data_IF_050903396811
#
_entry.id   IF_050903396811
#
_cell.length_a   1.000
_cell.length_b   1.000
_cell.length_c   1.000
_cell.angle_alpha   90.00
_cell.angle_beta   90.00
_cell.angle_gamma   90.00
#
_symmetry.space_group_name_H-M   'P 1'
#
loop_
_entity.id
_entity.type
_entity.pdbx_description
1 polymer ?
#
# COMPACT_ATOMS: atom_id res chain seq x y z
N UNK A 1 -0.78 4.57 2.90
CA UNK A 1 -0.12 3.02 3.14
C UNK A 1 -1.41 1.98 3.61
N UNK A 2 -1.86 1.29 3.32
CA UNK A 2 -3.16 0.30 4.52
C UNK A 2 -2.99 -1.04 3.49
N UNK A 3 -3.48 -1.49 3.56
CA UNK A 3 -4.83 -2.94 3.36
C UNK A 3 -3.50 -4.13 3.75
N UNK A 4 -2.56 -4.33 4.26
CA UNK A 4 -1.89 -5.53 5.10
C UNK A 4 -2.82 -6.09 6.31
N UNK A 5 -3.72 -5.07 6.90
CA UNK A 5 -4.64 -5.86 7.97
C UNK A 5 -5.97 -6.63 7.45
N UNK A 6 -6.32 -6.36 6.40
CA UNK A 6 -8.05 -6.68 5.52
C UNK A 6 -7.60 -7.45 4.73
N UNK A 7 -6.16 -8.29 4.64
CA UNK A 7 -5.81 -9.58 4.23
C UNK A 7 -5.68 -10.94 4.97
N UNK A 8 -5.91 -10.74 6.16
CA UNK A 8 -6.29 -11.47 7.01
C UNK A 8 -7.40 -12.17 7.25
N UNK A 9 -7.62 -13.01 7.21
CA UNK A 9 -8.56 -14.24 6.57
C UNK A 9 -10.05 -14.20 7.26
N UNK A 10 -10.12 -13.55 9.06
CA UNK A 10 -11.20 -13.36 10.12
C UNK A 10 -11.87 -12.42 9.10
N UNK A 11 -11.54 -11.22 8.13
CA UNK A 11 -12.13 -10.41 7.22
C UNK A 11 -13.60 -10.67 6.20
N UNK A 12 -12.68 -11.94 5.80
CA UNK A 12 -13.05 -12.32 4.46
C UNK A 12 -12.86 -11.66 3.20
N UNK A 13 -12.38 -10.39 3.24
CA UNK A 13 -12.30 -9.99 1.96
C UNK A 13 -11.31 -10.23 1.07
N UNK A 14 -11.92 -9.66 -0.12
CA UNK A 14 -10.86 -9.92 -1.10
C UNK A 14 -9.94 -9.25 -1.79
N UNK A 15 -9.24 -9.34 -2.66
CA UNK A 15 -8.25 -8.22 -2.85
C UNK A 15 -8.97 -7.08 -3.32
N UNK A 16 -9.64 -7.30 -4.30
CA UNK A 16 -10.57 -6.30 -5.01
C UNK A 16 -11.51 -5.19 -4.09
N UNK A 17 -12.13 -5.41 -2.99
CA UNK A 17 -12.81 -5.37 -1.72
C UNK A 17 -12.10 -4.36 -0.97
N UNK A 18 -10.21 -4.60 -0.72
CA UNK A 18 -9.27 -3.96 -0.05
C UNK A 18 -9.24 -2.91 -1.26
N UNK A 19 -8.91 -2.57 -2.40
CA UNK A 19 -8.55 -1.94 -3.37
C UNK A 19 -9.89 -1.17 -3.51
N UNK A 20 -11.37 -1.49 -3.39
CA UNK A 20 -11.99 -0.55 -3.40
C UNK A 20 -12.34 0.33 -2.15
N UNK A 21 -12.04 -0.22 -0.91
CA UNK A 21 -12.25 0.10 0.00
C UNK A 21 -10.98 1.86 -0.06
N UNK A 22 -9.62 1.26 -0.77
CA UNK A 22 -8.59 2.21 -0.87
C UNK A 22 -9.00 3.25 -1.68
N UNK A 23 -9.71 2.91 -2.43
CA UNK A 23 -10.50 3.96 -3.55
C UNK A 23 -11.49 5.17 -2.46
N UNK A 24 -12.21 4.74 -1.94
CA UNK A 24 -12.73 5.30 -1.16
C UNK A 24 -12.48 5.92 -0.08
N UNK A 25 -11.23 5.73 0.52
CA UNK A 25 -10.20 6.57 0.92
C UNK A 25 -9.57 7.43 0.36
N UNK A 26 -8.98 7.26 -0.51
CA UNK A 26 -8.59 8.01 -1.74
C UNK A 26 -9.57 9.49 -1.92
N UNK A 27 -10.58 8.89 -2.14
CA UNK A 27 -11.85 10.01 -2.94
C UNK A 27 -11.96 10.76 -1.54
N UNK A 28 -12.25 10.56 -0.89
CA UNK A 28 -12.31 10.93 0.81
C UNK A 28 -11.33 12.01 1.32
N UNK A 29 -10.24 11.34 1.18
CA UNK A 29 -8.81 12.15 0.93
C UNK A 29 -8.61 13.86 0.39
N UNK A 30 -9.17 13.63 -0.92
CA UNK A 30 -9.33 14.49 -2.21
C UNK A 30 -10.51 15.42 -1.70
N UNK A 31 -11.58 14.79 -1.52
CA UNK A 31 -12.84 15.41 -1.71
C UNK A 31 -12.99 16.68 -0.04
N UNK A 32 -12.23 16.05 0.64
CA UNK A 32 -12.60 16.50 2.31
C UNK A 32 -12.32 18.44 1.99
N UNK A 33 -13.18 19.07 2.28
CA UNK A 33 -12.99 20.86 1.90
C UNK A 33 -12.60 21.05 3.63
N UNK A 34 -11.19 20.98 3.27
CA UNK A 34 -10.01 21.40 4.74
C UNK A 34 -8.65 21.95 3.56
N UNK A 35 -8.56 21.55 2.40
CA UNK A 35 -7.55 22.04 1.87
C UNK A 35 -7.79 23.05 1.12
N UNK A 36 -6.53 23.95 0.88
CA UNK A 36 -6.64 25.80 0.10
C UNK A 36 -5.99 24.88 -1.07
N UNK A 37 -5.93 24.15 -1.40
CA UNK A 37 -5.61 23.46 -3.28
C UNK A 37 -6.15 22.05 -3.20
N UNK A 38 -6.31 21.27 -4.21
CA UNK A 38 -6.29 19.71 -4.66
C UNK A 38 -5.02 19.35 -4.14
N UNK A 39 -5.33 18.30 -3.00
CA UNK A 39 -4.32 17.96 -2.45
C UNK A 39 -3.83 16.86 -3.24
N UNK A 40 -2.28 16.62 -3.19
CA UNK A 40 -1.28 15.23 -3.88
C UNK A 40 -1.52 14.01 -3.25
N UNK A 41 -2.54 13.01 -3.73
CA UNK A 41 -2.12 11.86 -2.59
C UNK A 41 -1.07 11.21 -3.80
N UNK A 42 -0.53 10.48 -2.85
CA UNK A 42 0.46 8.75 -3.13
C UNK A 42 0.10 7.67 -2.63
N UNK A 43 -1.24 6.99 -3.49
CA UNK A 43 -1.46 5.95 -3.05
C UNK A 43 0.04 4.70 -2.85
N UNK A 44 -0.01 3.97 -1.79
CA UNK A 44 1.10 3.35 -1.42
C UNK A 44 0.68 1.74 -1.22
N UNK A 45 0.88 0.81 -2.38
CA UNK A 45 0.88 -0.26 -1.73
C UNK A 45 1.72 -0.94 -0.76
N UNK A 46 1.61 -1.48 0.38
CA UNK A 46 2.33 -2.48 0.99
C UNK A 46 3.33 -3.23 0.86
N UNK A 47 4.42 -3.43 1.33
CA UNK A 47 5.23 -4.76 0.91
C UNK A 47 4.04 -6.12 1.13
N UNK A 48 4.83 -7.32 -0.10
CA UNK A 48 3.45 -8.07 0.33
C UNK A 48 4.00 -8.64 1.81
N UNK A 49 3.25 -9.51 2.49
CA UNK A 49 3.12 -10.65 3.63
C UNK A 49 3.87 -11.64 2.99
N UNK A 50 4.97 -12.40 3.88
CA UNK A 50 5.22 -13.42 3.49
C UNK A 50 4.54 -14.95 4.17
N UNK A 51 4.75 -16.30 4.19
CA UNK A 51 3.60 -17.26 4.39
C UNK A 51 4.04 -17.56 6.13
N UNK A 52 4.84 -16.78 6.52
CA UNK A 52 5.25 -16.45 8.25
C UNK A 52 4.63 -15.96 8.73
N UNK A 53 3.55 -14.99 7.90
CA UNK A 53 2.58 -13.89 8.40
C UNK A 53 1.71 -14.60 9.52
N UNK A 54 1.29 -15.96 9.43
CA UNK A 54 0.55 -16.83 10.53
C UNK A 54 0.95 -16.55 11.63
N UNK A 55 -0.15 -16.06 12.74
CA UNK A 55 -0.38 -15.79 13.99
C UNK A 55 -1.37 -16.39 14.62
N UNK A 56 -0.73 -17.53 15.60
CA UNK A 56 -2.04 -18.15 16.12
C UNK A 56 -2.68 -17.52 16.81
N UNK A 57 -2.24 -16.45 17.39
CA UNK A 57 -3.11 -15.58 18.46
C UNK A 57 -4.41 -14.49 17.35
N UNK A 58 -4.28 -14.29 16.08
CA UNK A 58 -5.09 -13.97 15.34
C UNK A 58 -5.88 -14.76 14.87
N UNK A 59 -5.96 -15.93 15.07
CA UNK A 59 -6.86 -16.96 14.75
C UNK A 59 -6.75 -17.39 12.75
N UNK A 60 -5.11 -17.27 12.84
CA UNK A 60 -5.11 -17.22 11.46
C UNK A 60 -4.60 -18.77 11.75
N UNK A 61 -4.54 -19.50 10.67
CA UNK A 61 -4.72 -21.29 9.93
C UNK A 61 -2.64 -21.14 9.23
N UNK A 62 -2.07 -22.03 9.71
CA UNK A 62 -0.73 -22.10 8.95
C UNK A 62 -1.68 -22.77 7.02
N UNK A 63 -0.57 -21.48 6.41
CA UNK A 63 -0.97 -21.77 4.87
C UNK A 63 -1.97 -20.84 4.52
N UNK A 64 -2.58 -20.04 5.58
CA UNK A 64 -3.31 -18.77 4.97
C UNK A 64 -3.20 -18.06 3.92
N UNK A 65 -3.94 -17.84 2.87
CA UNK A 65 -3.99 -17.32 1.46
C UNK A 65 -3.89 -15.40 1.61
N UNK A 66 -3.67 -14.95 3.38
CA UNK A 66 -2.96 -13.90 3.78
C UNK A 66 -1.95 -13.29 2.61
N UNK A 67 -1.02 -13.90 2.40
CA UNK A 67 0.14 -13.42 1.91
C UNK A 67 -0.17 -13.56 0.35
N UNK A 68 -0.78 -14.52 -0.22
CA UNK A 68 -1.10 -14.40 -1.63
C UNK A 68 -1.85 -13.00 -2.05
N UNK A 69 -2.84 -13.25 -1.49
CA UNK A 69 -4.12 -11.78 -1.38
C UNK A 69 -2.76 -10.53 -1.25
N UNK A 70 -2.07 -10.53 -0.51
CA UNK A 70 -1.28 -9.08 0.01
C UNK A 70 -0.09 -8.81 -1.28
N UNK A 71 0.23 -9.96 -2.62
CA UNK A 71 0.48 -10.14 -3.68
C UNK A 71 -0.21 -9.35 -4.47
N UNK A 72 -1.51 -9.23 -4.44
CA UNK A 72 -2.59 -8.95 -5.24
C UNK A 72 -2.96 -7.74 -5.23
N UNK A 73 -2.03 -6.82 -4.16
CA UNK A 73 -2.91 -5.29 -3.40
C UNK A 73 -1.92 -4.74 -4.43
N UNK A 74 -1.04 -4.68 -4.84
CA UNK A 74 -0.07 -3.61 -5.97
C UNK A 74 -0.97 -3.54 -7.30
N UNK A 75 -0.79 -4.57 -7.88
CA UNK A 75 -1.50 -3.80 -9.30
C UNK A 75 -3.11 -3.65 -9.40
N UNK A 76 -3.70 -3.88 -8.33
CA UNK A 76 -5.32 -3.06 -8.30
C UNK A 76 -4.93 -2.21 -7.64
N UNK A 77 -4.12 -1.34 -6.58
CA UNK A 77 -3.67 -0.26 -6.21
C UNK A 77 -3.34 0.94 -7.86
N UNK A 78 -2.54 0.45 -8.16
CA UNK A 78 -1.93 0.90 -9.42
C UNK A 78 -3.36 1.53 -10.21
N UNK A 79 -3.79 0.10 -10.38
CA UNK A 79 -5.32 0.66 -11.61
C UNK A 79 -6.32 1.15 -10.82
N UNK A 80 -6.07 1.23 -9.60
CA UNK A 80 -6.89 2.29 -8.67
C UNK A 80 -6.54 4.15 -8.66
N UNK A 81 -5.36 4.23 -8.56
CA UNK A 81 -4.21 5.38 -8.49
C UNK A 81 -4.80 5.61 -10.08
N UNK A 82 -4.70 4.87 -11.37
CA UNK A 82 -4.66 5.79 -12.65
C UNK A 82 -6.32 6.19 -12.69
N UNK A 83 -7.41 5.48 -12.42
CA UNK A 83 -8.44 5.93 -12.20
C UNK A 83 -9.36 7.10 -11.40
N UNK A 84 -8.56 7.39 -10.18
CA UNK A 84 -8.58 8.50 -9.42
C UNK A 84 -7.72 9.75 -9.83
N UNK A 85 -6.76 9.51 -11.07
CA UNK A 85 -5.80 10.35 -11.00
C UNK A 85 -4.77 10.82 -9.66
N UNK A 86 -4.16 9.64 -9.37
CA UNK A 86 -3.36 10.11 -7.93
C UNK A 86 -2.08 9.42 -8.88
N UNK A 87 -1.18 9.50 -7.42
CA UNK A 87 0.13 8.97 -7.44
C UNK A 87 0.46 7.71 -7.10
N UNK A 88 1.19 6.71 -7.68
CA UNK A 88 0.97 5.31 -7.52
C UNK A 88 2.88 5.40 -6.90
N UNK A 89 2.84 4.01 -5.93
CA UNK A 89 3.94 3.48 -5.77
C UNK A 89 3.89 1.99 -4.98
N UNK A 90 4.45 1.31 -5.71
CA UNK A 90 4.31 -0.18 -5.15
C UNK A 90 5.74 -0.27 -4.39
N UNK A 91 5.72 -0.50 -2.54
CA UNK A 91 6.80 -0.40 -1.74
C UNK A 91 7.43 -1.73 -2.12
N UNK A 92 6.61 -3.39 -2.46
CA UNK A 92 7.35 -4.41 -2.73
C UNK A 92 8.54 -4.10 -3.78
N UNK A 93 8.66 -3.40 -4.34
CA UNK A 93 10.13 -3.23 -5.50
C UNK A 93 10.81 -3.15 -4.48
N UNK A 94 10.99 -2.65 -3.66
CA UNK A 94 11.89 -1.95 -2.54
C UNK A 94 12.17 -2.50 -1.54
N UNK A 95 11.37 -2.84 -0.78
CA UNK A 95 10.94 -2.99 0.82
C UNK A 95 10.31 -4.56 0.82
N UNK A 96 11.00 -5.51 1.69
CA UNK A 96 10.63 -6.99 2.26
C UNK A 96 10.22 -6.65 4.09
N UNK A 97 9.26 -7.23 4.04
CA UNK A 97 8.73 -7.55 5.50
C UNK A 97 9.78 -8.76 6.18
N UNK A 98 10.11 -8.25 7.63
CA UNK A 98 10.63 -8.72 8.28
C UNK A 98 10.37 -10.50 8.51
N UNK A 99 11.66 -11.71 8.22
CA UNK A 99 11.48 -12.92 8.27
C UNK A 99 11.53 -13.32 9.46
N UNK A 100 11.21 -12.09 10.65
CA UNK A 100 10.89 -12.76 12.26
C UNK A 100 9.12 -13.38 11.82
N UNK A 101 8.47 -12.29 11.60
CA UNK A 101 7.06 -12.84 11.62
C UNK A 101 6.32 -12.47 10.09
N UNK A 102 6.89 -11.86 8.67
CA UNK A 102 6.13 -12.03 7.51
C UNK A 102 5.31 -10.94 7.43
N UNK A 103 5.32 -9.90 8.34
CA UNK A 103 4.24 -8.79 8.48
C UNK A 103 4.76 -7.62 8.28
N UNK A 104 5.61 -7.20 9.54
CA UNK A 104 6.51 -6.22 9.91
C UNK A 104 7.49 -5.43 8.94
N UNK A 105 7.96 -4.82 9.03
CA UNK A 105 9.51 -4.09 8.52
C UNK A 105 10.12 -4.32 9.87
N UNK A 106 11.87 -4.48 9.21
CA UNK A 106 13.22 -4.29 10.69
C UNK A 106 13.64 -2.83 10.32
N UNK A 107 14.42 -2.56 11.03
CA UNK A 107 15.05 -1.39 10.86
C UNK A 107 15.49 -0.93 9.37
N UNK A 108 16.46 -2.06 8.87
CA UNK A 108 16.24 -1.71 7.25
C UNK A 108 15.42 -1.03 6.46
N UNK A 109 14.34 -2.40 6.68
CA UNK A 109 13.64 -2.25 5.68
C UNK A 109 12.27 -0.93 6.01
N UNK A 110 12.20 -0.12 6.80
CA UNK A 110 11.93 0.96 7.65
C UNK A 110 12.34 2.52 7.00
N UNK A 111 13.75 2.29 7.43
CA UNK A 111 14.97 3.30 6.20
C UNK A 111 14.73 3.13 4.80
N UNK A 112 14.98 1.93 3.96
CA UNK A 112 14.59 2.26 2.70
C UNK A 112 13.47 2.05 2.34
N UNK A 113 12.16 2.01 3.23
CA UNK A 113 10.38 2.31 3.21
C UNK A 113 10.80 4.26 2.83
N UNK A 114 11.17 4.66 3.74
CA UNK A 114 11.29 6.05 3.96
C UNK A 114 12.14 6.96 2.60
N UNK A 115 13.32 6.53 2.47
CA UNK A 115 13.78 7.08 1.33
C UNK A 115 13.14 6.45 -0.04
N UNK A 116 12.74 6.02 -0.05
CA UNK A 116 11.51 5.34 -1.42
C UNK A 116 10.50 6.59 -1.53
N UNK A 117 9.75 6.43 -0.34
CA UNK A 117 8.62 7.60 -0.31
C UNK A 117 9.04 8.84 -0.40
N UNK A 118 9.92 9.26 0.04
CA UNK A 118 10.93 10.59 0.05
C UNK A 118 11.47 10.94 -1.53
N UNK A 119 12.02 9.43 -2.18
CA UNK A 119 11.93 10.14 -3.38
C UNK A 119 10.91 10.23 -4.63
N UNK A 120 10.11 9.62 -4.27
CA UNK A 120 8.66 9.63 -4.67
C UNK A 120 7.68 11.07 -4.32
N UNK A 121 8.24 11.59 -3.23
CA UNK A 121 7.33 12.83 -2.90
C UNK A 121 8.03 13.85 -3.58
N UNK A 122 9.74 13.87 -3.34
CA UNK A 122 10.06 14.62 -4.26
C UNK A 122 9.97 14.74 -5.60
N UNK A 123 9.78 13.97 -6.53
CA UNK A 123 9.30 13.68 -8.07
C UNK A 123 7.75 13.97 -8.29
N UNK A 124 6.84 14.10 -7.20
CA UNK A 124 5.42 14.70 -7.21
C UNK A 124 5.43 16.35 -6.89
N UNK A 125 6.70 16.71 -6.65
CA UNK A 125 6.76 18.46 -6.40
C UNK A 125 7.52 18.89 -7.30
N UNK A 126 7.96 18.16 -8.13
CA UNK A 126 9.11 18.70 -9.12
C UNK A 126 8.04 19.43 -10.16
N UNK A 127 8.63 20.25 -10.65
CA UNK A 127 7.66 21.28 -11.49
C UNK A 127 7.55 20.56 -13.14
N UNK A 128 6.76 20.33 -13.61
CA UNK A 128 6.53 19.76 -14.85
C UNK A 128 8.16 20.76 -15.93
N UNK A 129 8.83 19.74 -15.74
CA UNK A 129 10.11 19.96 -17.28
C UNK A 129 9.24 20.69 -18.23
N UNK A 130 9.19 21.40 -18.92
CA UNK A 130 8.19 21.94 -19.84
C UNK A 130 8.96 21.41 -21.11
N UNK A 131 8.00 20.53 -21.50
CA UNK A 131 8.33 19.18 -23.10
C UNK A 131 8.73 20.96 -24.25
N UNK A 132 9.75 20.97 -24.53
CA UNK A 132 10.34 21.42 -25.67
C UNK A 132 9.67 20.55 -27.03
#
# INVERSE_FOLDING_TARGET
MLGTNDCKMRFGASAKNIASGMEALVRMAISTPVWTATPKVLLISPPPMTPKCFDETSGEEPGSICSEKSCQLAPLYEKAAERLGCAFFDAGVKVQVSGIDGTHMDEIAHFTMATAVMSRIRQLFQPEKEKR
#
